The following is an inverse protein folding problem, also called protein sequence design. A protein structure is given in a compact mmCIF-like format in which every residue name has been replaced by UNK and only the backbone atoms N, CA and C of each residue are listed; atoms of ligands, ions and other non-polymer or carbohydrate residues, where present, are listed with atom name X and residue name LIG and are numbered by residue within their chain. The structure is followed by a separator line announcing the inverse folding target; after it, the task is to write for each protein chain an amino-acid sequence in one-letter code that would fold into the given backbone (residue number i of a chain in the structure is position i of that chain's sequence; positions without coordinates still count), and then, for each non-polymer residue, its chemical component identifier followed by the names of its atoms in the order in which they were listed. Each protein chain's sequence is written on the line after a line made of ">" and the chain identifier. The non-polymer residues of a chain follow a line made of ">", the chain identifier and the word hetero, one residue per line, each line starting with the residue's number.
data_IF_208341741544
#
_entry.id   IF_208341741544
#
_cell.length_a   1.000
_cell.length_b   1.000
_cell.length_c   1.000
_cell.angle_alpha   90.00
_cell.angle_beta   90.00
_cell.angle_gamma   90.00
#
_symmetry.space_group_name_H-M   'P 1'
#
loop_
_entity.id
_entity.type
_entity.pdbx_description
1 polymer ?
#
# COMPACT_ATOMS: atom_id res chain seq x y z
N UNK A 1 -18.34 -7.94 17.57
CA UNK A 1 -16.91 -8.62 17.04
C UNK A 1 -16.15 -8.74 18.62
N UNK A 2 -15.98 -9.94 18.59
CA UNK A 2 -14.81 -10.17 19.71
C UNK A 2 -13.87 -9.66 19.75
N UNK A 3 -13.15 -9.53 20.85
CA UNK A 3 -11.40 -9.09 20.67
C UNK A 3 -10.58 -9.92 20.19
N UNK A 4 -10.77 -11.15 20.25
CA UNK A 4 -10.20 -12.67 19.45
C UNK A 4 -10.50 -12.37 17.65
N UNK A 5 -11.82 -11.70 17.32
CA UNK A 5 -12.23 -11.48 15.92
C UNK A 5 -11.07 -10.14 15.02
N UNK A 6 -10.59 -9.42 16.19
CA UNK A 6 -9.83 -8.20 15.65
C UNK A 6 -8.62 -8.82 15.40
N UNK A 7 -7.69 -9.43 16.62
CA UNK A 7 -6.43 -10.24 15.99
C UNK A 7 -6.61 -10.92 14.80
N UNK A 8 -7.22 -11.70 14.74
CA UNK A 8 -7.75 -12.21 13.33
C UNK A 8 -7.73 -11.93 11.68
N UNK A 9 -8.59 -10.78 12.60
CA UNK A 9 -8.80 -10.00 11.22
C UNK A 9 -7.19 -9.23 10.87
N UNK A 10 -6.46 -8.61 11.72
CA UNK A 10 -5.40 -7.43 11.57
C UNK A 10 -3.92 -9.11 11.20
N UNK A 11 -4.10 -10.12 11.61
CA UNK A 11 -3.34 -11.25 11.05
C UNK A 11 -3.49 -11.27 9.72
N UNK A 12 -4.71 -11.60 9.35
CA UNK A 12 -5.42 -11.63 7.81
C UNK A 12 -5.01 -10.32 7.01
N UNK A 13 -4.80 -9.00 7.77
CA UNK A 13 -4.61 -8.17 6.51
C UNK A 13 -3.06 -7.89 6.31
N UNK A 14 -2.25 -8.63 7.46
CA UNK A 14 -1.02 -8.63 7.48
C UNK A 14 -0.17 -9.19 6.76
N UNK A 15 -1.25 -10.71 6.22
CA UNK A 15 -1.03 -12.00 5.21
C UNK A 15 -0.50 -11.45 3.78
N UNK A 16 -1.86 -10.65 3.62
CA UNK A 16 -2.38 -10.25 2.35
C UNK A 16 -1.20 -8.67 2.33
N UNK A 17 -1.12 -8.52 3.22
CA UNK A 17 0.20 -6.94 2.71
C UNK A 17 1.30 -8.07 2.45
N UNK A 18 1.57 -8.91 3.18
CA UNK A 18 3.25 -9.79 2.95
C UNK A 18 3.16 -9.99 1.56
N UNK A 19 2.19 -10.64 1.33
CA UNK A 19 1.99 -11.29 -0.46
C UNK A 19 2.01 -10.35 -0.83
N UNK A 20 1.53 -9.40 -1.17
CA UNK A 20 1.37 -7.93 -1.92
C UNK A 20 2.64 -7.69 -2.36
N UNK A 21 3.56 -7.56 -0.64
CA UNK A 21 5.07 -6.90 -1.25
C UNK A 21 5.80 -7.94 -1.62
N UNK A 22 5.03 -9.05 -1.76
CA UNK A 22 6.19 -10.13 -2.27
C UNK A 22 6.27 -9.40 -4.12
N UNK A 23 5.13 -9.74 -4.39
CA UNK A 23 4.74 -9.19 -5.58
C UNK A 23 5.07 -7.99 -6.10
N UNK A 24 4.92 -7.18 -5.32
CA UNK A 24 5.71 -5.86 -5.84
C UNK A 24 6.71 -5.62 -6.14
N UNK A 25 7.67 -6.08 -4.83
CA UNK A 25 9.40 -6.33 -5.06
C UNK A 25 9.89 -6.89 -6.01
N UNK A 26 9.13 -8.37 -6.57
CA UNK A 26 8.96 -8.80 -8.15
C UNK A 26 9.13 -7.93 -9.29
N UNK A 27 7.85 -7.31 -9.28
CA UNK A 27 7.85 -6.63 -10.24
C UNK A 27 8.62 -5.61 -10.49
N UNK A 28 9.10 -4.34 -9.60
CA UNK A 28 9.86 -3.71 -8.88
C UNK A 28 11.46 -3.97 -9.79
N UNK A 29 12.30 -5.04 -9.40
CA UNK A 29 13.08 -5.74 -9.70
C UNK A 29 13.22 -6.08 -10.90
N UNK A 30 12.10 -6.48 -11.70
CA UNK A 30 11.95 -6.81 -13.09
C UNK A 30 11.99 -4.87 -14.15
N UNK A 31 11.29 -4.15 -13.69
CA UNK A 31 11.38 -2.64 -14.07
C UNK A 31 12.74 -2.19 -13.72
N UNK A 32 13.62 -2.38 -12.99
CA UNK A 32 14.49 -2.12 -12.37
C UNK A 32 15.71 -2.39 -13.62
N UNK A 33 15.43 -3.15 -14.20
CA UNK A 33 16.50 -4.23 -15.33
C UNK A 33 16.05 -3.48 -16.63
N UNK A 34 14.92 -3.00 -16.87
CA UNK A 34 14.41 -2.53 -17.98
C UNK A 34 14.52 -0.66 -18.02
N UNK A 35 14.77 -0.33 -16.90
CA UNK A 35 15.48 0.69 -16.50
C UNK A 35 15.11 2.13 -17.46
N UNK A 36 15.21 3.39 -17.31
CA UNK A 36 14.25 4.47 -18.11
C UNK A 36 15.01 4.64 -19.58
N UNK A 37 14.13 4.52 -20.21
CA UNK A 37 14.12 4.76 -21.99
C UNK A 37 13.56 5.61 -22.74
N UNK A 38 13.51 6.05 -23.82
CA UNK A 38 12.84 6.90 -24.40
C UNK A 38 11.41 6.00 -25.55
N UNK A 39 12.02 4.82 -25.47
CA UNK A 39 11.14 4.01 -25.86
C UNK A 39 10.98 2.30 -25.21
N UNK A 40 9.72 1.78 -25.07
CA UNK A 40 9.73 0.48 -24.47
C UNK A 40 9.11 -0.60 -25.51
N UNK A 41 9.14 -1.53 -25.39
CA UNK A 41 7.94 -2.32 -25.94
C UNK A 41 7.48 -2.93 -25.37
N UNK A 42 6.51 -3.52 -25.67
CA UNK A 42 4.64 -3.95 -25.40
C UNK A 42 5.02 -4.43 -23.84
N UNK A 43 5.84 -5.40 -23.80
CA UNK A 43 6.01 -6.49 -22.98
C UNK A 43 6.77 -5.82 -21.50
N UNK A 44 7.69 -4.34 -22.00
CA UNK A 44 7.95 -3.41 -20.94
C UNK A 44 7.27 -2.89 -20.67
N UNK A 45 6.14 -2.34 -21.72
CA UNK A 45 4.96 -1.48 -20.77
C UNK A 45 4.20 -2.40 -19.88
N UNK A 46 3.59 -3.35 -20.23
CA UNK A 46 2.84 -4.22 -19.50
C UNK A 46 3.62 -4.84 -18.06
N UNK A 47 5.28 -5.09 -18.19
CA UNK A 47 5.53 -4.93 -17.01
C UNK A 47 5.34 -3.96 -16.24
N UNK A 48 5.38 -2.26 -16.68
CA UNK A 48 5.29 -1.42 -15.99
C UNK A 48 4.20 -1.44 -15.27
N UNK A 49 3.12 -1.24 -16.24
CA UNK A 49 1.61 -1.67 -15.37
C UNK A 49 1.14 -2.81 -14.60
N UNK A 50 2.28 -3.22 -14.95
CA UNK A 50 1.94 -4.56 -13.79
C UNK A 50 2.84 -4.19 -12.24
N UNK A 51 3.62 -3.59 -12.94
CA UNK A 51 4.26 -2.52 -11.18
C UNK A 51 3.79 -1.36 -10.77
N UNK A 52 3.01 -0.46 -11.38
CA UNK A 52 2.12 0.69 -11.14
C UNK A 52 0.80 -0.08 -10.55
N UNK A 53 0.01 -1.05 -10.81
CA UNK A 53 -1.14 -1.94 -10.51
C UNK A 53 -0.75 -2.57 -9.01
N UNK A 54 0.21 -3.32 -9.16
CA UNK A 54 0.48 -3.59 -7.50
C UNK A 54 1.07 -2.53 -6.51
N UNK A 55 1.61 -1.52 -6.92
CA UNK A 55 1.95 -0.38 -5.63
C UNK A 55 0.85 0.30 -5.63
N UNK A 56 -0.38 0.55 -6.44
CA UNK A 56 -1.34 1.02 -6.15
C UNK A 56 -2.12 0.16 -4.93
N UNK A 57 -2.61 -0.89 -5.11
CA UNK A 57 -2.44 -2.31 -4.44
C UNK A 57 -1.85 -2.22 -3.42
N UNK A 58 -1.09 -2.27 -2.84
CA UNK A 58 -0.03 -2.60 -1.95
C UNK A 58 -0.42 -1.28 -0.80
N UNK A 59 0.02 0.04 -1.40
CA UNK A 59 -0.55 0.91 -0.80
C UNK A 59 -1.96 1.07 -0.31
N UNK A 60 -3.17 0.84 -1.01
CA UNK A 60 -4.04 0.41 -0.84
C UNK A 60 -4.17 -0.27 0.76
N UNK A 61 -3.28 -1.69 0.43
CA UNK A 61 -3.68 -2.47 1.77
C UNK A 61 -2.79 -2.09 3.15
N UNK A 62 -1.70 -1.34 2.71
CA UNK A 62 -1.44 -0.88 4.44
C UNK A 62 -2.10 0.43 4.60
N UNK A 63 -2.00 1.46 3.92
CA UNK A 63 -2.91 2.77 4.23
C UNK A 63 -4.60 2.05 4.70
N UNK A 64 -5.23 1.36 3.77
CA UNK A 64 -7.02 1.54 3.94
C UNK A 64 -7.14 0.31 5.23
N UNK A 65 -6.32 -0.66 4.93
CA UNK A 65 -6.81 -2.26 5.94
C UNK A 65 -5.49 -2.42 7.00
N UNK A 66 -4.02 -2.12 7.05
CA UNK A 66 -3.39 -2.87 7.95
C UNK A 66 -3.46 -1.50 9.45
N UNK A 67 -3.38 -0.23 9.00
CA UNK A 67 -3.42 0.79 9.97
C UNK A 67 -4.62 0.69 10.21
N UNK A 68 -5.76 0.59 9.69
CA UNK A 68 -6.97 0.78 10.53
C UNK A 68 -7.89 -0.81 11.05
N UNK A 69 -6.90 -1.79 10.98
CA UNK A 69 -6.81 -3.50 11.77
C UNK A 69 -6.18 -2.56 13.18
N UNK A 70 -5.32 -2.56 12.90
CA UNK A 70 -4.29 -2.09 13.99
C UNK A 70 -5.66 -1.45 14.90
N UNK A 71 -6.04 -0.11 14.38
CA UNK A 71 -6.63 0.74 15.49
C UNK A 71 -7.86 -0.62 16.27
N UNK A 72 -8.38 -1.26 15.73
CA UNK A 72 -9.34 -1.70 15.71
C UNK A 72 -8.57 -3.24 16.80
N UNK A 73 -7.63 -3.68 16.67
CA UNK A 73 -7.37 -4.40 18.08
C UNK A 73 -7.06 -3.48 18.96
N UNK A 74 -6.42 -2.40 18.97
CA UNK A 74 -6.10 -1.32 20.33
C UNK A 74 -7.63 -0.61 20.44
N UNK A 75 -8.90 -1.18 19.80
CA UNK A 75 -10.03 -0.89 20.58
C UNK A 75 -10.01 1.20 20.45
N UNK A 76 -9.14 1.60 19.56
CA UNK A 76 -8.99 2.82 19.14
C UNK A 76 -10.33 3.25 18.16
N UNK A 77 -11.07 4.50 18.27
CA UNK A 77 -12.30 5.05 17.32
C UNK A 77 -12.26 5.34 16.51
N UNK A 78 -13.46 4.86 15.58
CA UNK A 78 -13.50 5.22 14.39
C UNK A 78 -12.81 6.53 14.27
N UNK A 79 -12.15 6.65 12.94
CA UNK A 79 -11.70 8.44 12.73
C UNK A 79 -11.93 7.99 10.71
N UNK A 80 -11.32 9.37 10.86
CA UNK A 80 -10.58 10.02 9.39
C UNK A 80 -9.86 9.12 8.92
N UNK A 81 -9.30 9.04 7.48
CA UNK A 81 -7.72 8.39 7.32
C UNK A 81 -6.77 9.00 7.88
N UNK A 82 -6.57 10.44 7.89
CA UNK A 82 -5.73 11.44 8.63
C UNK A 82 -5.64 11.21 10.36
N UNK A 83 -6.48 10.74 10.81
CA UNK A 83 -6.80 9.94 12.60
C UNK A 83 -6.00 8.89 12.29
N UNK A 84 -6.04 7.37 11.32
CA UNK A 84 -5.86 6.14 11.26
C UNK A 84 -3.89 6.62 11.15
N UNK A 85 -3.19 7.31 9.91
CA UNK A 85 -2.23 7.84 9.98
C UNK A 85 -1.21 8.51 11.16
N UNK A 86 -2.19 9.51 11.85
CA UNK A 86 -1.40 10.08 12.77
C UNK A 86 -1.25 9.14 14.12
N UNK A 87 -2.06 8.11 14.10
CA UNK A 87 -2.10 7.22 15.38
C UNK A 87 -0.95 6.72 15.00
N UNK A 88 -1.04 5.40 13.27
CA UNK A 88 0.60 4.78 13.01
C UNK A 88 1.51 6.12 12.90
N UNK A 89 1.98 6.96 13.29
CA UNK A 89 2.86 7.88 13.23
C UNK A 89 3.00 7.75 14.69
N UNK A 90 2.12 7.98 15.35
CA UNK A 90 2.60 7.93 16.88
C UNK A 90 2.95 6.99 17.65
N UNK A 91 2.56 5.73 17.15
CA UNK A 91 2.81 3.80 17.24
C UNK A 91 4.31 3.69 16.95
N UNK A 92 5.10 4.51 16.05
CA UNK A 92 6.09 4.38 15.58
C UNK A 92 6.61 3.58 14.55
N UNK A 93 5.63 3.52 13.62
CA UNK A 93 5.15 2.28 12.32
C UNK A 93 5.59 2.78 11.26
N UNK A 94 6.14 4.36 10.93
CA UNK A 94 6.82 5.13 10.21
C UNK A 94 6.99 6.24 10.66
N UNK A 95 8.70 6.82 10.35
CA UNK A 95 9.08 7.66 10.94
C UNK A 95 8.65 9.65 10.17
N UNK A 96 7.77 9.31 9.04
CA UNK A 96 7.40 10.68 8.40
C UNK A 96 6.00 10.58 7.25
N UNK A 97 5.21 11.39 8.29
CA UNK A 97 3.99 11.43 8.00
C UNK A 97 3.75 11.66 5.96
N UNK A 98 5.15 12.70 5.65
CA UNK A 98 5.17 13.16 4.85
C UNK A 98 5.45 12.03 3.31
N UNK A 99 6.42 10.55 3.97
CA UNK A 99 6.11 9.74 2.97
C UNK A 99 4.97 8.83 2.85
N UNK A 100 3.97 8.99 3.68
CA UNK A 100 2.43 8.55 3.26
C UNK A 100 1.78 9.64 2.48
N UNK A 101 1.83 10.52 2.75
CA UNK A 101 1.44 11.37 1.55
C UNK A 101 1.82 11.10 0.00
N UNK A 102 2.97 10.65 -0.15
CA UNK A 102 3.96 11.06 -1.19
C UNK A 102 3.38 9.45 -1.40
N UNK A 103 3.20 8.53 -1.48
CA UNK A 103 2.85 7.17 -1.08
C UNK A 103 1.20 7.33 -2.29
N UNK A 104 0.51 8.22 -1.41
CA UNK A 104 -1.18 8.18 -1.74
C UNK A 104 -1.18 8.97 -2.73
N UNK A 105 -0.08 10.04 -3.34
CA UNK A 105 -0.29 11.00 -4.14
C UNK A 105 0.16 10.43 -5.30
N UNK A 106 1.26 9.95 -5.16
CA UNK A 106 1.78 8.68 -6.34
C UNK A 106 0.37 7.58 -6.62
N UNK A 107 0.06 6.86 -5.64
CA UNK A 107 -0.95 5.62 -6.13
C UNK A 107 -2.37 6.34 -6.54
N UNK A 108 -2.74 7.79 -6.52
CA UNK A 108 -4.18 8.55 -7.17
C UNK A 108 -3.43 8.68 -8.46
N UNK A 109 -2.18 9.56 -8.56
CA UNK A 109 -1.80 9.57 -9.61
C UNK A 109 -2.02 8.12 -11.07
N UNK A 110 -1.23 7.30 -10.50
CA UNK A 110 -1.61 5.76 -11.18
C UNK A 110 -3.27 5.61 -11.49
N UNK A 111 -3.72 5.59 -10.26
CA UNK A 111 -5.52 5.46 -10.78
C UNK A 111 -5.77 6.85 -11.47
N UNK A 112 -6.01 7.71 -11.68
CA UNK A 112 -5.94 8.73 -12.46
C UNK A 112 -5.87 8.25 -14.24
N UNK A 113 -4.07 7.68 -13.94
CA UNK A 113 -3.80 7.41 -15.66
C UNK A 113 -4.50 6.24 -16.54
N UNK A 114 -5.21 5.17 -15.24
CA UNK A 114 -6.04 4.56 -15.79
C UNK A 114 -7.61 4.76 -16.23
N UNK A 115 -8.38 5.86 -15.65
CA UNK A 115 -9.63 6.31 -15.71
C UNK A 115 -9.48 6.85 -17.35
N UNK A 116 -8.91 7.11 -18.33
CA UNK A 116 -8.52 7.83 -19.57
C UNK A 116 -8.45 6.73 -20.43
#
# INVERSE_FOLDING_TARGET
>A
MTNNDYFQNLALDLDILDKSLYWLRRSYAICTQIGVKSAYSDEECDAIETLTSRYARTSDIIIQKVFRSIDKVELEDSGTMIDVINRAHKRGLFDSVDEIRTIKDLRNKIAHEYAR
#
